data_IF_604370006575
#
_entry.id   IF_604370006575
#
_cell.length_a   1.000
_cell.length_b   1.000
_cell.length_c   1.000
_cell.angle_alpha   90.00
_cell.angle_beta   90.00
_cell.angle_gamma   90.00
#
_symmetry.space_group_name_H-M   'P 1'
#
loop_
_entity.id
_entity.type
_entity.pdbx_description
1 polymer ?
#
# COMPACT_ATOMS: atom_id res chain seq x y z
N UNK A 1 -18.62 8.70 -8.28
CA UNK A 1 -18.13 9.36 -7.70
C UNK A 1 -16.52 9.86 -7.70
N UNK A 2 -15.92 9.00 -8.97
CA UNK A 2 -14.90 9.86 -9.51
C UNK A 2 -14.56 11.24 -9.22
N UNK A 3 -13.90 11.85 -8.87
CA UNK A 3 -12.65 13.24 -8.78
C UNK A 3 -13.50 13.97 -8.14
N UNK A 4 -14.71 13.76 -6.99
CA UNK A 4 -15.53 14.59 -6.33
C UNK A 4 -14.37 15.24 -4.84
N UNK A 5 -13.79 15.69 -5.85
CA UNK A 5 -12.47 16.50 -4.54
C UNK A 5 -13.07 17.42 -3.14
N UNK A 6 -14.52 17.89 -3.34
CA UNK A 6 -15.26 18.68 -2.54
C UNK A 6 -16.30 17.12 -1.67
N UNK A 7 -16.26 16.19 -1.98
CA UNK A 7 -16.85 15.16 -0.88
C UNK A 7 -16.31 14.75 0.55
N UNK A 8 -16.23 15.53 1.33
CA UNK A 8 -15.49 15.18 2.68
C UNK A 8 -16.24 13.93 3.51
N UNK A 9 -17.39 13.50 3.22
CA UNK A 9 -17.44 12.17 3.86
C UNK A 9 -18.96 11.36 3.14
N UNK A 10 -18.64 10.38 3.38
CA UNK A 10 -19.92 9.42 2.48
C UNK A 10 -20.67 8.53 3.35
N UNK A 11 -21.66 8.47 3.62
CA UNK A 11 -22.38 7.31 4.54
C UNK A 11 -22.53 6.50 3.07
N UNK A 12 -22.37 4.94 2.93
CA UNK A 12 -23.02 3.99 2.46
C UNK A 12 -23.68 3.22 2.84
N UNK A 13 -24.97 3.16 1.90
CA UNK A 13 -26.42 2.79 2.34
C UNK A 13 -25.78 1.13 3.03
N UNK A 14 -26.67 0.57 4.03
CA UNK A 14 -26.95 -0.83 4.59
C UNK A 14 -26.80 -2.09 2.84
N UNK A 15 -27.68 -1.25 2.08
CA UNK A 15 -27.99 -2.57 1.02
C UNK A 15 -26.65 -2.73 -0.18
N UNK A 16 -25.81 -1.87 0.00
CA UNK A 16 -24.78 -1.51 -0.89
C UNK A 16 -23.73 -2.93 -0.02
N UNK A 17 -23.61 -4.04 -1.49
CA UNK A 17 -22.61 -5.19 -1.39
C UNK A 17 -21.27 -5.55 -1.95
N UNK A 18 -21.36 -4.28 -2.84
CA UNK A 18 -20.08 -3.98 -3.68
C UNK A 18 -19.42 -2.75 -3.76
N UNK A 19 -18.63 -1.88 -3.84
CA UNK A 19 -17.94 -0.96 -4.07
C UNK A 19 -17.48 -1.29 -5.54
N UNK A 20 -17.72 -0.50 -6.68
CA UNK A 20 -17.19 -0.42 -7.80
C UNK A 20 -15.70 -0.37 -8.06
N UNK A 21 -15.13 -0.50 -9.10
CA UNK A 21 -13.54 -0.12 -9.93
C UNK A 21 -14.20 1.70 -9.70
N UNK A 22 -13.27 2.02 -9.01
CA UNK A 22 -12.81 3.53 -9.15
C UNK A 22 -14.32 4.67 -8.82
N UNK A 23 -15.14 3.75 -7.86
CA UNK A 23 -16.13 4.19 -7.52
C UNK A 23 -16.35 5.90 -6.65
N UNK A 24 -14.91 5.94 -6.13
CA UNK A 24 -14.58 7.63 -5.10
C UNK A 24 -12.60 7.56 -5.60
N UNK A 25 -12.44 7.14 -6.71
CA UNK A 25 -11.00 7.42 -7.03
C UNK A 25 -10.93 9.04 -7.30
N UNK A 26 -9.80 9.64 -6.63
CA UNK A 26 -9.68 10.84 -6.47
C UNK A 26 -10.58 11.82 -6.11
N UNK A 27 -11.43 11.27 -5.06
CA UNK A 27 -12.25 11.49 -4.21
C UNK A 27 -11.21 12.67 -2.97
N UNK A 28 -10.49 13.31 -3.25
CA UNK A 28 -9.23 14.10 -2.43
C UNK A 28 -9.91 14.87 -1.59
N UNK A 29 -10.86 15.24 -1.00
CA UNK A 29 -11.50 15.97 0.09
C UNK A 29 -11.93 14.54 1.05
N UNK A 30 -12.12 13.82 0.47
CA UNK A 30 -12.48 12.81 1.69
C UNK A 30 -12.01 12.10 3.10
N UNK A 31 -12.57 12.29 3.88
CA UNK A 31 -11.77 12.20 5.93
C UNK A 31 -11.45 11.46 6.11
N UNK A 32 -12.82 10.81 6.02
CA UNK A 32 -13.32 9.41 6.53
C UNK A 32 -14.24 8.55 5.64
N UNK A 33 -14.24 7.40 6.16
CA UNK A 33 -15.56 5.90 5.42
C UNK A 33 -15.62 5.40 6.21
N UNK A 34 -16.82 4.89 6.10
CA UNK A 34 -17.44 3.98 7.21
C UNK A 34 -17.74 2.99 5.98
N UNK A 35 -17.73 2.13 6.66
CA UNK A 35 -18.39 0.88 5.21
C UNK A 35 -19.48 -0.17 6.59
N UNK A 36 -20.52 -0.44 5.23
CA UNK A 36 -21.43 -1.15 6.50
C UNK A 36 -21.27 -2.00 6.20
N UNK A 37 -21.94 -3.44 7.39
CA UNK A 37 -21.28 -4.45 7.48
C UNK A 37 -22.11 -5.35 6.07
N UNK A 38 -22.41 -4.77 5.18
CA UNK A 38 -23.37 -6.04 3.74
C UNK A 38 -22.15 -5.56 2.97
N UNK A 39 -21.15 -4.99 3.11
CA UNK A 39 -19.85 -4.28 1.71
C UNK A 39 -19.26 -6.16 1.86
N UNK A 40 -19.27 -6.49 0.62
CA UNK A 40 -18.66 -7.77 0.41
C UNK A 40 -17.35 -7.53 -0.43
N UNK A 41 -17.19 -6.67 -1.54
CA UNK A 41 -15.98 -6.40 -2.29
C UNK A 41 -15.73 -4.93 -2.49
N UNK A 42 -14.42 -4.52 -2.42
CA UNK A 42 -13.87 -3.37 -3.00
C UNK A 42 -12.96 -3.33 -4.09
N UNK A 43 -13.44 -2.72 -5.46
CA UNK A 43 -13.17 -2.68 -6.40
C UNK A 43 -11.42 -2.30 -6.83
N UNK A 44 -11.33 -2.69 -7.95
CA UNK A 44 -9.80 -1.84 -8.26
C UNK A 44 -9.72 -0.43 -8.38
N UNK A 45 -8.87 0.29 -7.74
CA UNK A 45 -9.04 2.29 -7.44
C UNK A 45 -9.78 2.56 -7.00
N UNK A 46 -10.85 1.81 -6.02
CA UNK A 46 -12.35 2.06 -5.40
C UNK A 46 -11.74 3.25 -4.82
N UNK A 47 -10.93 3.52 -4.24
CA UNK A 47 -10.25 4.38 -3.32
C UNK A 47 -9.02 5.08 -3.66
N UNK A 48 -8.78 4.73 -4.54
CA UNK A 48 -7.49 5.27 -5.20
C UNK A 48 -7.15 7.18 -5.39
N UNK A 49 -6.59 7.61 -4.62
CA UNK A 49 -6.68 9.24 -4.72
C UNK A 49 -6.98 9.81 -3.68
N UNK A 50 -7.61 8.88 -3.11
CA UNK A 50 -8.63 9.67 -1.36
C UNK A 50 -7.57 10.10 -0.40
N UNK A 51 -6.41 11.15 -1.03
CA UNK A 51 -5.47 11.66 -0.25
C UNK A 51 -5.96 12.28 1.29
N UNK A 52 -6.82 12.89 1.48
CA UNK A 52 -7.06 13.55 2.73
C UNK A 52 -7.75 12.26 3.56
N UNK A 53 -7.92 11.07 3.56
CA UNK A 53 -8.40 9.82 4.26
C UNK A 53 -7.06 9.89 5.49
N UNK A 54 -7.93 9.88 6.46
CA UNK A 54 -6.95 9.43 7.69
C UNK A 54 -6.59 8.21 8.52
N UNK A 55 -8.07 7.62 8.47
CA UNK A 55 -7.87 6.11 9.07
C UNK A 55 -8.67 5.34 7.81
N UNK A 56 -8.75 4.39 8.10
CA UNK A 56 -9.56 3.25 7.67
C UNK A 56 -9.85 1.73 8.39
N UNK A 57 -10.85 1.21 8.46
CA UNK A 57 -11.26 0.04 8.72
C UNK A 57 -12.19 -0.54 8.14
N UNK A 58 -11.30 -1.81 7.53
CA UNK A 58 -12.12 -2.64 6.67
C UNK A 58 -13.17 -4.09 7.49
N UNK A 59 -14.57 -3.68 7.26
CA UNK A 59 -15.30 -5.00 7.95
C UNK A 59 -15.28 -6.54 8.13
N UNK A 60 -15.79 -6.94 8.91
CA UNK A 60 -15.35 -8.88 8.66
C UNK A 60 -16.10 -9.18 7.31
N UNK A 61 -17.41 -8.31 6.50
CA UNK A 61 -17.71 -9.36 5.36
C UNK A 61 -17.45 -8.80 4.30
N UNK A 62 -15.98 -8.12 4.48
CA UNK A 62 -15.42 -7.71 2.94
C UNK A 62 -14.12 -9.03 2.91
N UNK A 63 -14.49 -9.70 1.57
CA UNK A 63 -14.02 -10.79 0.95
C UNK A 63 -13.09 -10.53 0.10
N UNK A 64 -13.22 -9.28 -0.64
CA UNK A 64 -12.34 -8.99 -1.57
C UNK A 64 -12.18 -7.59 -2.19
N UNK A 65 -10.81 -7.10 -2.25
CA UNK A 65 -10.16 -5.83 -2.07
C UNK A 65 -9.25 -6.21 -3.69
N UNK A 66 -9.84 -5.06 -4.39
CA UNK A 66 -9.16 -4.85 -5.56
C UNK A 66 -7.48 -4.46 -5.82
N UNK A 67 -6.87 -4.25 -7.01
CA UNK A 67 -5.72 -4.02 -6.71
C UNK A 67 -5.33 -2.53 -6.53
N UNK A 68 -4.70 -1.38 -6.01
CA UNK A 68 -4.60 -0.15 -5.93
C UNK A 68 -5.90 0.59 -5.38
N UNK A 69 -6.69 -0.34 -4.62
CA UNK A 69 -8.18 -0.04 -4.06
C UNK A 69 -8.24 1.56 -2.98
N UNK A 70 -6.64 1.21 -2.49
CA UNK A 70 -6.21 2.75 -1.36
C UNK A 70 -4.87 3.18 -2.42
N UNK A 71 -4.71 3.68 -2.77
CA UNK A 71 -3.04 4.16 -4.05
C UNK A 71 -3.65 5.39 -3.60
N UNK A 72 -2.20 6.38 -3.32
CA UNK A 72 -2.66 7.79 -3.02
C UNK A 72 -3.32 8.35 -2.33
N UNK A 73 -3.34 7.09 -0.98
CA UNK A 73 -4.27 7.64 0.30
C UNK A 73 -3.18 8.48 1.21
N UNK A 74 -2.96 9.03 0.92
CA UNK A 74 -1.13 10.04 1.52
C UNK A 74 -1.32 10.29 2.89
N UNK A 75 -2.82 10.51 3.41
CA UNK A 75 -3.01 10.85 4.57
C UNK A 75 -2.77 9.75 5.43
N UNK A 76 -2.90 8.63 5.40
CA UNK A 76 -3.57 7.21 5.95
C UNK A 76 -2.78 7.35 6.70
N UNK A 77 -2.71 7.00 8.40
CA UNK A 77 -2.05 6.99 9.81
C UNK A 77 -2.76 5.83 10.51
N UNK A 78 -3.73 5.11 10.06
CA UNK A 78 -4.31 4.16 10.68
C UNK A 78 -5.17 3.17 9.87
N UNK A 79 -4.85 1.80 9.96
CA UNK A 79 -5.68 0.74 9.16
C UNK A 79 -5.99 -0.20 10.14
N UNK A 80 -7.15 -0.56 10.23
CA UNK A 80 -7.76 -1.97 11.03
C UNK A 80 -8.49 -2.57 10.19
N UNK A 81 -8.46 -3.82 10.19
CA UNK A 81 -9.12 -4.45 9.85
C UNK A 81 -9.88 -5.22 11.21
N UNK A 82 -11.46 -5.61 11.19
CA UNK A 82 -12.57 -6.56 11.88
C UNK A 82 -11.36 -7.66 12.17
N UNK A 83 -11.74 -7.85 13.76
CA UNK A 83 -11.18 -9.50 13.74
C UNK A 83 -11.67 -10.43 14.02
N UNK A 84 -13.02 -10.28 13.20
CA UNK A 84 -13.40 -11.48 12.54
C UNK A 84 -13.63 -11.59 11.02
N UNK A 85 -12.84 -10.85 10.59
CA UNK A 85 -12.38 -10.67 8.94
C UNK A 85 -11.70 -12.40 8.41
N UNK A 86 -11.94 -12.75 7.94
CA UNK A 86 -11.77 -14.58 7.47
C UNK A 86 -10.71 -14.31 6.46
N UNK A 87 -10.57 -12.99 5.88
CA UNK A 87 -9.79 -12.99 4.34
C UNK A 87 -8.46 -11.90 4.63
N UNK A 88 -8.78 -10.77 5.28
CA UNK A 88 -7.85 -10.04 5.42
C UNK A 88 -7.54 -9.91 7.25
N UNK A 89 -6.63 -9.20 7.13
CA UNK A 89 -6.04 -9.04 8.99
C UNK A 89 -5.19 -7.49 8.99
N UNK A 90 -5.48 -7.14 10.06
CA UNK A 90 -4.41 -6.02 10.57
C UNK A 90 -3.70 -6.43 12.14
N UNK A 91 -2.87 -7.81 11.71
CA UNK A 91 -2.69 -8.03 13.52
C UNK A 91 -1.64 -7.16 13.88
N UNK A 92 -1.53 -7.23 15.37
CA UNK A 92 -0.32 -6.83 16.48
C UNK A 92 -0.41 -5.32 15.78
N UNK A 93 -1.87 -4.66 15.70
CA UNK A 93 -1.99 -3.25 15.26
C UNK A 93 -0.79 -2.61 14.23
N UNK A 94 -0.47 -3.85 12.97
CA UNK A 94 0.29 -3.49 11.74
C UNK A 94 0.33 -2.35 11.27
N UNK A 95 -1.18 -1.39 10.85
CA UNK A 95 -1.76 -0.58 10.71
C UNK A 95 -1.07 -1.21 9.17
N UNK A 96 -2.33 -1.97 8.40
CA UNK A 96 -1.98 -2.65 7.09
C UNK A 96 -3.09 -3.48 7.00
N UNK A 97 -3.47 -3.88 5.78
CA UNK A 97 -4.17 -4.74 4.72
C UNK A 97 -3.44 -5.84 4.78
N UNK A 98 -3.33 -7.19 5.44
CA UNK A 98 -3.05 -8.33 4.76
C UNK A 98 -3.51 -9.07 4.52
N UNK A 99 -3.47 -9.60 3.15
CA UNK A 99 -4.30 -11.38 2.47
C UNK A 99 -3.97 -11.88 3.39
N UNK A 100 -4.66 -12.65 4.28
CA UNK A 100 -3.82 -13.91 4.93
C UNK A 100 -3.71 -15.03 4.50
N UNK A 101 -4.46 -15.45 3.24
CA UNK A 101 -4.43 -16.45 2.27
C UNK A 101 -2.82 -16.61 1.30
N UNK A 102 -2.51 -15.23 1.11
CA UNK A 102 -1.32 -14.91 0.23
C UNK A 102 -0.30 -14.81 0.92
N UNK A 103 -0.18 -14.28 2.39
CA UNK A 103 0.51 -13.38 3.48
C UNK A 103 1.02 -12.22 2.77
N UNK A 104 0.30 -11.76 2.39
CA UNK A 104 0.77 -10.43 1.30
C UNK A 104 0.33 -9.20 2.02
N UNK A 105 1.41 -8.14 2.03
CA UNK A 105 0.74 -7.11 2.49
C UNK A 105 0.10 -5.93 1.12
N UNK A 106 -1.11 -5.99 1.39
CA UNK A 106 -2.05 -5.22 -0.15
C UNK A 106 -2.52 -3.93 0.14
N UNK A 107 -1.98 -3.17 1.32
CA UNK A 107 -2.47 -1.65 1.80
C UNK A 107 -1.76 -0.99 3.11
N UNK A 108 -0.88 -0.34 2.76
CA UNK A 108 0.08 0.37 4.46
C UNK A 108 -0.18 2.25 4.35
N UNK A 109 0.78 2.38 5.56
CA UNK A 109 0.39 3.64 5.66
C UNK A 109 1.56 4.14 6.20
N UNK A 110 1.92 5.64 6.75
CA UNK A 110 2.74 5.77 7.25
C UNK A 110 3.40 5.60 8.50
N UNK A 111 2.72 4.62 9.50
CA UNK A 111 2.89 4.19 10.81
C UNK A 111 3.16 2.81 10.47
N UNK A 112 3.00 1.95 9.38
CA UNK A 112 3.24 0.49 9.08
C UNK A 112 4.10 0.06 9.81
N UNK A 113 3.89 -0.97 10.16
CA UNK A 113 4.90 -2.38 10.80
C UNK A 113 4.79 -3.70 10.26
N UNK A 114 5.54 -3.62 9.38
CA UNK A 114 5.07 -5.16 8.66
C UNK A 114 5.23 -6.58 9.37
N UNK A 115 4.69 -7.15 9.58
CA UNK A 115 4.88 -8.25 10.41
C UNK A 115 5.91 -9.33 10.01
N UNK A 116 6.63 -10.77 10.92
CA UNK A 116 7.62 -11.24 10.12
C UNK A 116 6.70 -12.56 9.63
N UNK A 117 5.46 -12.60 9.59
CA UNK A 117 4.65 -14.07 8.94
C UNK A 117 4.58 -13.58 7.21
N UNK A 118 4.90 -11.78 7.28
CA UNK A 118 4.24 -11.45 5.47
C UNK A 118 5.25 -11.94 4.54
N UNK A 119 4.98 -12.57 3.58
CA UNK A 119 6.28 -12.97 2.59
C UNK A 119 6.08 -12.14 1.23
N UNK A 120 5.24 -11.16 1.19
CA UNK A 120 5.35 -10.44 0.05
C UNK A 120 4.66 -8.95 0.24
N UNK A 121 5.18 -7.76 -0.39
CA UNK A 121 4.59 -6.37 -0.68
C UNK A 121 3.81 -6.12 -1.84
N UNK A 122 2.63 -6.17 -1.79
CA UNK A 122 1.90 -6.34 -3.15
C UNK A 122 2.07 -5.13 -4.23
N UNK A 123 1.19 -5.26 -5.17
CA UNK A 123 1.70 -3.62 -6.00
C UNK A 123 0.89 -2.60 -5.53
N UNK A 124 1.29 -1.51 -5.36
CA UNK A 124 0.76 -0.22 -4.80
C UNK A 124 0.26 -0.50 -3.63
N UNK A 125 1.19 -0.87 -2.80
CA UNK A 125 0.95 -1.10 -1.09
C UNK A 125 0.73 0.10 -0.46
N UNK A 126 1.86 0.43 -0.64
CA UNK A 126 2.36 2.19 0.00
C UNK A 126 2.32 3.02 -1.45
N UNK A 127 2.01 2.78 -2.52
CA UNK A 127 1.78 3.90 -3.42
C UNK A 127 1.58 5.12 -3.02
N UNK A 128 2.12 6.09 -3.14
CA UNK A 128 1.45 7.71 -2.43
C UNK A 128 1.50 7.68 -0.88
N UNK A 129 2.07 6.88 -0.61
CA UNK A 129 2.46 7.28 0.97
C UNK A 129 3.35 8.35 1.63
N UNK A 130 3.01 9.46 1.18
CA UNK A 130 4.05 10.81 1.22
C UNK A 130 4.18 10.97 2.57
N UNK A 131 3.94 10.36 3.43
CA UNK A 131 4.40 10.62 4.74
C UNK A 131 5.11 9.19 5.48
N UNK A 132 5.28 8.37 4.79
CA UNK A 132 6.27 6.86 5.00
C UNK A 132 7.97 7.40 4.94
N UNK A 133 8.44 7.75 5.74
CA UNK A 133 10.10 8.23 6.35
C UNK A 133 10.78 7.04 6.18
N UNK A 134 10.75 5.66 6.64
CA UNK A 134 11.30 4.72 6.87
C UNK A 134 10.62 4.04 7.10
N UNK A 135 10.65 2.76 6.85
CA UNK A 135 10.67 1.67 6.83
C UNK A 135 11.26 -0.04 6.74
N UNK A 136 11.19 -0.77 7.66
CA UNK A 136 11.74 -2.18 7.66
C UNK A 136 11.08 -3.55 7.70
N UNK A 137 11.95 -3.81 6.24
CA UNK A 137 11.50 -5.14 5.39
C UNK A 137 11.86 -6.21 6.24
N UNK A 138 11.06 -7.16 6.58
CA UNK A 138 11.74 -8.13 7.17
C UNK A 138 11.98 -9.34 6.55
N UNK A 139 13.08 -9.89 6.82
CA UNK A 139 13.38 -11.39 6.17
C UNK A 139 12.49 -12.41 5.75
N UNK A 140 11.41 -12.83 6.04
CA UNK A 140 10.58 -13.09 5.73
C UNK A 140 9.85 -12.81 4.06
N UNK A 141 9.97 -11.55 3.97
CA UNK A 141 9.80 -11.00 2.35
C UNK A 141 10.03 -11.33 1.20
N UNK A 142 10.03 -12.22 0.56
CA UNK A 142 10.39 -12.74 -0.84
C UNK A 142 10.40 -11.89 -1.80
N UNK A 143 9.27 -11.12 -2.08
CA UNK A 143 8.69 -10.22 -3.21
C UNK A 143 8.17 -8.83 -2.99
N UNK A 144 8.51 -7.68 -3.69
CA UNK A 144 8.24 -6.51 -3.78
C UNK A 144 7.59 -6.13 -5.38
N UNK A 145 5.97 -5.79 -5.30
CA UNK A 145 5.13 -5.64 -6.28
C UNK A 145 5.41 -4.03 -6.93
N UNK A 146 4.99 -4.27 -8.46
CA UNK A 146 4.70 -2.78 -8.87
C UNK A 146 4.24 -2.11 -8.44
N UNK A 147 5.32 -0.83 -8.84
CA UNK A 147 4.38 0.70 -7.68
C UNK A 147 4.96 0.40 -6.48
N UNK A 148 5.09 -1.02 -5.38
CA UNK A 148 4.67 -0.93 -4.12
C UNK A 148 5.03 0.36 -3.50
N UNK A 149 6.12 1.13 -3.35
CA UNK A 149 6.46 2.01 -2.78
C UNK A 149 6.87 3.45 -3.60
N UNK A 150 5.91 3.21 -4.99
CA UNK A 150 5.62 4.68 -6.02
C UNK A 150 4.63 5.96 -5.21
N UNK A 151 5.76 7.26 -5.46
CA UNK A 151 5.56 8.44 -4.59
C UNK A 151 5.51 8.19 -2.94
N UNK A 152 5.99 7.27 -2.16
CA UNK A 152 7.02 7.86 -1.06
C UNK A 152 7.93 8.54 -0.97
N UNK A 153 7.17 9.84 -0.93
CA UNK A 153 8.27 10.97 -1.59
C UNK A 153 9.25 11.27 -0.79
N UNK A 154 8.89 10.96 0.84
CA UNK A 154 9.47 11.47 2.17
C UNK A 154 10.55 10.17 2.85
N UNK A 155 10.21 9.11 1.61
CA UNK A 155 11.08 8.11 2.12
C UNK A 155 12.60 7.99 2.12
N UNK A 156 13.45 7.98 2.93
CA UNK A 156 14.94 8.85 2.54
C UNK A 156 15.95 7.65 2.95
N UNK A 157 15.47 6.37 3.19
CA UNK A 157 16.25 5.24 3.29
C UNK A 157 15.45 4.38 3.49
N UNK A 158 15.74 2.94 2.71
CA UNK A 158 15.36 1.33 2.89
C UNK A 158 16.27 0.27 2.58
N UNK A 159 15.81 -0.79 3.64
CA UNK A 159 16.67 -1.75 3.38
C UNK A 159 16.19 -2.70 2.62
N UNK A 160 16.74 -3.82 1.95
CA UNK A 160 15.83 -4.70 0.97
C UNK A 160 16.57 -6.31 1.84
N UNK A 161 16.26 -6.61 2.11
CA UNK A 161 16.72 -7.83 2.62
C UNK A 161 17.02 -9.17 1.56
N UNK A 162 17.84 -9.97 2.15
CA UNK A 162 18.67 -10.78 1.28
C UNK A 162 17.91 -11.68 0.84
N UNK A 163 16.32 -12.05 0.97
CA UNK A 163 15.80 -13.13 1.14
C UNK A 163 14.74 -12.61 -0.34
N UNK A 164 14.69 -10.69 -0.99
CA UNK A 164 14.45 -10.40 -1.38
C UNK A 164 14.57 -10.82 -2.93
N UNK A 165 13.99 -11.78 -3.68
CA UNK A 165 14.44 -12.21 -4.95
C UNK A 165 13.51 -11.71 -6.30
N UNK A 166 13.05 -10.68 -6.00
CA UNK A 166 12.30 -9.84 -7.40
C UNK A 166 11.66 -8.56 -6.63
N UNK A 167 11.93 -7.51 -7.23
CA UNK A 167 11.36 -5.61 -7.09
C UNK A 167 10.54 -5.77 -8.54
N UNK A 168 9.49 -4.81 -8.12
CA UNK A 168 8.40 -4.78 -9.50
C UNK A 168 9.29 -3.13 -10.25
N UNK A 169 8.38 -3.42 -11.59
CA UNK A 169 8.40 -2.25 -12.11
C UNK A 169 8.25 -0.78 -11.24
N UNK A 170 8.84 0.21 -11.49
CA UNK A 170 7.91 1.44 -10.80
C UNK A 170 7.98 1.09 -9.04
N UNK A 171 8.69 0.20 -8.67
CA UNK A 171 8.51 0.07 -6.82
C UNK A 171 9.28 1.22 -6.56
N UNK A 172 9.82 1.90 -6.51
CA UNK A 172 9.65 3.17 -5.82
C UNK A 172 10.01 4.41 -6.76
N UNK A 173 9.41 4.24 -8.00
CA UNK A 173 9.31 5.63 -8.71
C UNK A 173 9.03 6.71 -7.96
N UNK A 174 9.82 7.98 -7.96
CA UNK A 174 9.12 8.84 -7.19
C UNK A 174 9.99 9.21 -5.65
N UNK A 175 10.18 7.89 -5.00
CA UNK A 175 11.37 8.10 -3.97
C UNK A 175 11.82 9.69 -3.67
N UNK A 176 11.32 10.28 -4.52
CA UNK A 176 12.23 11.80 -4.27
C UNK A 176 13.56 12.54 -3.48
N UNK A 177 13.18 11.33 -2.26
CA UNK A 177 14.28 11.76 -0.73
C UNK A 177 15.28 10.60 -0.57
N UNK A 178 14.67 9.62 -1.43
CA UNK A 178 15.46 8.27 -1.16
C UNK A 178 16.98 8.68 -1.39
N UNK A 179 18.34 8.76 -0.31
CA UNK A 179 19.58 8.85 -0.21
C UNK A 179 20.61 7.75 -0.91
N UNK A 180 19.64 6.63 0.15
CA UNK A 180 20.13 5.28 0.07
C UNK A 180 19.61 3.71 -0.45
N UNK A 181 20.09 2.89 -1.50
CA UNK A 181 19.20 1.85 -1.14
C UNK A 181 20.09 0.66 -1.46
N UNK A 182 20.14 -0.32 -0.81
CA UNK A 182 20.77 -1.58 -1.04
C UNK A 182 20.15 -2.13 -1.69
N UNK A 183 20.44 -3.18 -3.02
CA UNK A 183 20.10 -3.99 -3.71
C UNK A 183 20.32 -5.28 -3.23
N UNK A 184 20.14 -6.61 -2.54
CA UNK A 184 20.80 -7.81 -2.63
C UNK A 184 20.91 -8.81 -3.36
N UNK A 185 21.85 -9.09 -3.07
CA UNK A 185 22.67 -10.45 -4.53
C UNK A 185 21.44 -11.31 -4.79
N UNK A 186 20.02 -11.58 -4.23
CA UNK A 186 18.92 -12.24 -4.67
C UNK A 186 18.52 -11.73 -5.60
N UNK A 187 18.37 -10.03 -5.60
CA UNK A 187 17.41 -9.47 -6.54
C UNK A 187 18.15 -10.13 -8.21
N UNK A 188 17.76 -10.54 -9.14
CA UNK A 188 18.61 -10.71 -10.19
C UNK A 188 17.60 -9.69 -11.54
N UNK A 189 16.70 -9.44 -11.31
CA UNK A 189 16.21 -8.33 -12.25
C UNK A 189 15.49 -6.93 -11.83
N UNK A 190 16.11 -5.74 -12.28
CA UNK A 190 15.53 -4.59 -11.86
C UNK A 190 14.78 -4.44 -13.30
N UNK A 191 13.85 -4.02 -12.53
CA UNK A 191 12.29 -3.59 -13.66
C UNK A 191 12.30 -1.94 -14.44
N UNK A 192 11.84 -1.91 -15.36
CA UNK A 192 11.63 -0.21 -15.82
C UNK A 192 11.02 0.13 -14.77
N UNK A 193 11.37 1.55 -14.66
CA UNK A 193 11.07 2.96 -13.75
C UNK A 193 11.79 2.52 -12.49
N UNK A 194 12.08 1.49 -12.02
CA UNK A 194 12.13 1.01 -10.64
C UNK A 194 12.33 2.15 -9.63
N UNK A 195 13.42 2.85 -10.35
CA UNK A 195 14.00 3.98 -9.02
C UNK A 195 13.78 5.69 -10.39
N UNK A 196 12.62 5.43 -10.88
CA UNK A 196 12.47 6.85 -11.42
C UNK A 196 11.75 7.74 -10.73
N UNK A 197 12.77 9.03 -10.89
CA UNK A 197 12.39 9.73 -10.43
C UNK A 197 13.07 10.43 -8.69
N UNK A 198 14.13 9.66 -8.27
CA UNK A 198 14.82 9.45 -7.27
C UNK A 198 15.90 10.24 -7.46
N UNK A 199 16.09 11.39 -7.66
CA UNK A 199 16.38 12.39 -7.35
C UNK A 199 17.08 12.45 -6.59
N UNK A 200 17.43 12.56 -5.44
CA UNK A 200 18.50 12.43 -4.65
C UNK A 200 19.81 11.12 -4.42
N UNK A 201 18.87 10.01 -4.97
CA UNK A 201 19.78 8.69 -5.15
C UNK A 201 21.57 8.61 -5.38
N UNK A 202 22.02 8.84 -4.51
CA UNK A 202 23.65 9.16 -4.49
C UNK A 202 24.24 7.69 -5.14
N UNK A 203 24.14 6.77 -4.34
CA UNK A 203 24.51 4.97 -4.42
C UNK A 203 23.50 4.12 -4.38
N UNK A 204 23.67 3.47 -5.22
CA UNK A 204 23.27 2.28 -5.63
C UNK A 204 24.25 0.98 -6.33
N UNK A 205 24.02 0.44 -4.70
CA UNK A 205 24.94 -1.06 -4.86
C UNK A 205 24.33 -1.93 -6.08
N UNK A 206 24.51 -1.93 -7.16
CA UNK A 206 23.97 -3.23 -7.94
C UNK A 206 24.86 -4.38 -7.78
N UNK A 207 24.49 -5.76 -7.32
CA UNK A 207 24.70 -7.03 -7.22
C UNK A 207 25.86 -7.57 -8.05
N UNK A 208 26.53 -8.25 -7.96
CA UNK A 208 27.41 -8.43 -9.19
C UNK A 208 27.11 -9.90 -9.79
N UNK A 209 26.24 -10.26 -11.07
CA UNK A 209 25.90 -11.09 -11.66
C UNK A 209 26.98 -12.78 -11.79
#
# INVERSE_FOLDING_TARGET
FSGCSGLKAITIPNGVTAIGESAFNDCSGLTAISFPDGVKSIGEDAFSGCSSLKKLSIPASVKSIGEGAFKGCSSLTAITVDESNTKYDSKQNCNAIIDTTNKSLIAGCSTTVIPTDVTSIGNYAFSGCSGLTAITIPDSVVSIGGGAFSGCSELTAITIPDSVVGIGGEAFSGCSDLEEITIPNSVTRIWNQTFMDCYTLKNVAIPPV
#
